data_IF_019389513066
#
_entry.id   IF_019389513066
#
_cell.length_a   1.000
_cell.length_b   1.000
_cell.length_c   1.000
_cell.angle_alpha   90.00
_cell.angle_beta   90.00
_cell.angle_gamma   90.00
#
_symmetry.space_group_name_H-M   'P 1'
#
loop_
_entity.id
_entity.type
_entity.pdbx_description
1 polymer ?
#
# COMPACT_ATOMS: atom_id res chain seq x y z
N UNK A 1 18.47 2.35 -31.68
CA UNK A 1 17.27 1.67 -30.87
C UNK A 1 16.36 2.68 -29.81
N UNK A 2 15.20 3.06 -30.85
CA UNK A 2 14.44 4.02 -30.17
C UNK A 2 13.91 3.30 -28.54
N UNK A 3 14.69 3.99 -27.29
CA UNK A 3 13.87 3.34 -26.05
C UNK A 3 12.65 4.11 -25.90
N UNK A 4 11.40 3.35 -25.92
CA UNK A 4 10.11 3.34 -26.15
C UNK A 4 9.81 3.19 -24.74
N UNK A 5 9.97 3.73 -23.44
CA UNK A 5 9.63 3.90 -21.98
C UNK A 5 8.16 4.30 -22.56
N UNK A 6 7.02 3.53 -21.15
CA UNK A 6 6.13 4.62 -21.30
C UNK A 6 5.64 5.55 -20.60
N UNK A 7 4.69 6.35 -21.12
CA UNK A 7 5.06 8.16 -20.51
C UNK A 7 5.10 7.71 -19.20
N UNK A 8 4.18 6.09 -18.56
CA UNK A 8 4.11 6.53 -16.97
C UNK A 8 5.85 6.19 -16.62
N UNK A 9 6.36 5.85 -17.00
CA UNK A 9 8.12 5.55 -16.24
C UNK A 9 8.68 7.18 -16.38
N UNK A 10 8.45 7.79 -17.48
CA UNK A 10 9.33 8.78 -17.80
C UNK A 10 8.55 9.84 -16.39
N UNK A 11 7.18 9.97 -16.11
CA UNK A 11 6.66 10.83 -14.60
C UNK A 11 7.11 10.16 -13.39
N UNK A 12 7.43 9.09 -13.71
CA UNK A 12 7.96 8.67 -12.46
C UNK A 12 9.83 9.00 -12.42
N UNK A 13 10.68 9.47 -13.51
CA UNK A 13 12.13 9.87 -13.26
C UNK A 13 11.68 11.37 -13.20
N UNK A 14 10.43 12.34 -13.25
CA UNK A 14 10.19 13.83 -12.83
C UNK A 14 9.78 14.20 -11.29
N UNK A 15 9.32 12.68 -11.16
CA UNK A 15 9.08 12.57 -9.27
C UNK A 15 10.12 12.36 -8.33
N UNK A 16 10.63 12.84 -7.54
CA UNK A 16 11.50 12.01 -6.66
C UNK A 16 11.57 11.12 -6.70
N UNK A 17 11.92 10.24 -7.67
CA UNK A 17 11.72 8.68 -7.00
C UNK A 17 12.32 7.83 -6.21
N UNK A 18 12.84 8.32 -4.95
CA UNK A 18 13.06 7.68 -3.80
C UNK A 18 11.94 7.85 -2.96
N UNK A 19 11.51 9.43 -3.08
CA UNK A 19 10.00 9.70 -2.21
C UNK A 19 8.95 8.56 -2.90
N UNK A 20 9.22 8.78 -4.16
CA UNK A 20 7.57 8.16 -4.44
C UNK A 20 7.83 6.77 -4.50
N UNK A 21 9.03 6.45 -4.17
CA UNK A 21 9.25 4.39 -3.64
C UNK A 21 9.16 4.15 -2.81
N UNK A 22 9.63 5.08 -1.84
CA UNK A 22 9.73 5.18 -0.31
C UNK A 22 7.60 5.45 0.36
N UNK A 23 6.96 6.21 -0.52
CA UNK A 23 5.77 6.16 -0.50
C UNK A 23 5.06 5.15 -0.42
N UNK A 24 5.54 3.87 -1.89
CA UNK A 24 4.94 2.96 -2.12
C UNK A 24 5.09 2.02 -0.85
N UNK A 25 6.25 1.97 -0.34
CA UNK A 25 6.72 0.83 0.38
C UNK A 25 6.49 1.29 1.78
N UNK A 26 5.91 2.31 2.21
CA UNK A 26 4.78 3.12 3.09
C UNK A 26 3.63 2.61 3.41
N UNK A 27 2.98 2.53 2.23
CA UNK A 27 1.71 1.54 1.85
C UNK A 27 1.37 -0.08 2.29
N UNK A 28 2.68 -0.47 2.04
CA UNK A 28 3.14 -1.83 2.35
C UNK A 28 3.69 -1.97 3.66
N UNK A 29 4.03 -0.82 4.43
CA UNK A 29 4.46 -1.35 6.04
C UNK A 29 3.38 -1.44 7.24
N UNK A 30 2.27 -1.56 6.75
CA UNK A 30 0.93 -1.58 7.95
C UNK A 30 0.64 -3.10 7.76
N UNK A 31 0.77 -3.70 8.99
CA UNK A 31 0.64 -5.45 9.28
C UNK A 31 -0.32 -5.64 8.70
N UNK A 32 -1.68 -5.43 8.95
CA UNK A 32 -2.85 -5.38 8.21
C UNK A 32 -3.21 -5.14 7.43
N UNK A 33 -2.35 -3.95 6.45
CA UNK A 33 -2.32 -3.59 5.22
C UNK A 33 -1.89 -5.24 4.15
N UNK A 34 -0.52 -5.57 4.73
CA UNK A 34 -0.17 -6.92 4.73
C UNK A 34 -0.57 -8.23 4.25
N UNK A 35 -1.16 -8.10 6.22
CA UNK A 35 -2.05 -9.20 5.67
C UNK A 35 -3.49 -9.27 4.73
N UNK A 36 -4.37 -8.12 4.55
CA UNK A 36 -5.19 -7.99 3.37
C UNK A 36 -4.29 -8.34 2.13
N UNK A 37 -2.98 -7.77 1.54
CA UNK A 37 -2.69 -8.18 0.23
C UNK A 37 -2.19 -9.45 0.29
N UNK A 38 -1.85 -10.27 1.44
CA UNK A 38 -1.45 -11.76 1.30
C UNK A 38 -2.77 -12.65 0.75
N UNK A 39 -3.93 -12.22 1.77
CA UNK A 39 -4.72 -13.08 1.50
C UNK A 39 -5.52 -12.96 0.08
N UNK A 40 -5.28 -11.36 -0.23
CA UNK A 40 -5.92 -10.76 -2.12
C UNK A 40 -5.34 -11.56 -2.59
N UNK A 41 -3.63 -12.19 -2.41
CA UNK A 41 -2.50 -12.80 -3.47
C UNK A 41 -3.06 -14.10 -3.75
N UNK A 42 -3.57 -15.03 -2.26
CA UNK A 42 -4.64 -16.24 -3.08
C UNK A 42 -5.90 -15.83 -3.94
N UNK A 43 -6.66 -15.35 -4.01
CA UNK A 43 -7.55 -15.50 -4.21
C UNK A 43 -8.40 -14.07 -3.57
N UNK A 44 -9.65 -13.33 -5.34
CA UNK A 44 -10.15 -12.00 -4.88
C UNK A 44 -11.52 -12.66 -3.67
N UNK A 45 -11.86 -11.57 -2.44
CA UNK A 45 -12.42 -11.39 -1.39
C UNK A 45 -13.55 -10.17 -1.42
N UNK A 46 -14.58 -10.61 -0.72
CA UNK A 46 -15.23 -9.42 -0.30
C UNK A 46 -14.84 -8.99 0.88
N UNK A 47 -15.35 -7.63 1.55
CA UNK A 47 -15.24 -6.96 2.74
C UNK A 47 -15.20 -8.17 3.75
N UNK A 48 -16.87 -8.45 3.98
CA UNK A 48 -17.09 -9.68 4.55
C UNK A 48 -15.92 -10.77 4.79
N UNK A 49 -15.81 -11.29 3.76
CA UNK A 49 -14.69 -12.75 4.03
C UNK A 49 -13.27 -11.31 4.40
N UNK A 50 -12.85 -9.99 4.46
CA UNK A 50 -11.30 -10.45 4.93
C UNK A 50 -12.19 -9.98 6.41
N UNK A 51 -12.76 -9.29 6.79
CA UNK A 51 -13.18 -9.16 8.21
C UNK A 51 -13.52 -9.92 9.51
N UNK A 52 -13.76 -11.12 8.23
CA UNK A 52 -13.64 -12.54 8.84
C UNK A 52 -12.63 -13.38 9.11
N UNK A 53 -11.84 -13.04 7.67
CA UNK A 53 -9.85 -13.31 7.92
C UNK A 53 -9.34 -12.47 9.24
N UNK A 54 -9.57 -11.18 8.99
CA UNK A 54 -8.28 -10.25 9.98
C UNK A 54 -9.02 -10.22 11.56
N UNK A 55 -10.76 -10.87 11.62
CA UNK A 55 -10.86 -10.26 12.87
C UNK A 55 -11.31 -9.09 13.51
N UNK A 56 -10.98 -7.70 12.13
CA UNK A 56 -11.57 -6.28 12.45
C UNK A 56 -12.38 -6.38 12.16
N UNK A 57 -12.99 -4.91 12.80
CA UNK A 57 -14.21 -4.50 12.46
C UNK A 57 -14.26 -3.57 10.38
N UNK A 58 -15.20 -3.34 10.24
CA UNK A 58 -15.63 -3.38 8.87
C UNK A 58 -15.29 -2.24 8.49
N UNK A 59 -15.17 -0.95 9.26
CA UNK A 59 -14.74 0.33 8.66
C UNK A 59 -13.29 0.18 8.60
N UNK A 60 -12.36 -0.52 9.76
CA UNK A 60 -10.72 -0.26 9.81
C UNK A 60 -10.56 -1.51 8.71
N UNK A 61 -11.18 -2.65 8.40
CA UNK A 61 -10.39 -3.09 7.08
C UNK A 61 -10.94 -2.19 6.01
N UNK A 62 -12.15 -1.86 5.55
CA UNK A 62 -12.54 -0.45 4.48
C UNK A 62 -11.58 0.83 4.80
N UNK A 63 -11.28 1.35 5.64
CA UNK A 63 -10.04 2.50 5.51
C UNK A 63 -8.97 1.89 5.07
N UNK A 64 -8.26 0.35 5.30
CA UNK A 64 -7.16 -0.21 4.72
C UNK A 64 -7.12 -0.68 3.29
N UNK A 65 -8.06 -1.04 2.59
CA UNK A 65 -8.40 -1.45 1.69
C UNK A 65 -9.05 0.28 0.68
N UNK A 66 -9.45 1.28 1.08
CA UNK A 66 -9.56 2.34 0.62
C UNK A 66 -7.85 2.85 0.67
N UNK A 67 -7.08 2.81 1.34
CA UNK A 67 -5.45 3.37 0.82
C UNK A 67 -5.14 2.51 0.40
N UNK A 68 -5.13 1.03 0.14
CA UNK A 68 -4.69 0.06 -0.99
C UNK A 68 -5.25 0.11 -2.33
N UNK A 69 -6.59 0.64 -2.74
CA UNK A 69 -7.12 0.86 -3.83
C UNK A 69 -6.42 2.71 -4.01
N UNK A 70 -6.23 3.10 -3.56
CA UNK A 70 -5.66 4.52 -3.91
C UNK A 70 -3.99 4.07 -4.12
N UNK A 71 -3.24 4.00 -3.30
CA UNK A 71 -2.10 3.16 -4.09
C UNK A 71 -1.79 2.47 -5.17
N UNK A 72 -2.80 1.94 -5.56
CA UNK A 72 -2.97 0.85 -6.65
C UNK A 72 -2.91 -0.32 -6.82
N UNK A 73 -2.46 -1.07 -5.59
CA UNK A 73 -2.41 -2.83 -4.91
C UNK A 73 -3.53 -3.20 -5.37
N UNK A 74 -4.59 -2.63 -5.20
CA UNK A 74 -5.71 -3.66 -5.62
C UNK A 74 -6.83 -2.93 -6.02
N UNK A 75 -7.98 -3.82 -6.51
CA UNK A 75 -9.03 -3.18 -7.03
C UNK A 75 -10.19 -4.10 -6.64
N UNK A 76 -11.24 -3.12 -6.90
CA UNK A 76 -12.69 -3.85 -6.52
C UNK A 76 -13.58 -3.44 -8.05
N UNK A 77 -14.43 -5.19 -7.79
CA UNK A 77 -15.19 -5.33 -8.96
C UNK A 77 -16.81 -5.71 -8.38
N UNK A 78 -18.05 -4.90 -9.15
CA UNK A 78 -19.17 -5.44 -8.36
C UNK A 78 -19.10 -6.34 -9.01
N UNK A 79 -19.95 -7.77 -8.22
CA UNK A 79 -19.94 -9.08 -8.76
C UNK A 79 -21.18 -9.08 -7.36
N UNK A 80 -22.60 -9.42 -8.36
CA UNK A 80 -24.04 -9.09 -7.57
C UNK A 80 -24.14 -8.22 -6.98
N UNK A 81 -23.60 -8.44 -5.25
CA UNK A 81 -24.64 -7.54 -4.59
C UNK A 81 -23.40 -7.02 -3.84
N UNK A 82 -22.16 -7.47 -3.53
CA UNK A 82 -21.19 -7.25 -3.18
C UNK A 82 -19.93 -6.82 -3.97
N UNK A 83 -18.87 -5.66 -3.12
CA UNK A 83 -17.51 -5.83 -3.82
C UNK A 83 -16.52 -6.44 -3.79
N UNK A 84 -16.19 -7.20 -4.73
CA UNK A 84 -14.95 -8.25 -5.10
C UNK A 84 -13.59 -7.66 -5.08
N UNK A 85 -12.67 -7.65 -4.67
CA UNK A 85 -11.04 -7.11 -4.16
C UNK A 85 -10.48 -8.02 -4.95
N UNK A 86 -9.58 -7.16 -5.89
CA UNK A 86 -8.18 -8.30 -6.15
C UNK A 86 -7.28 -7.64 -6.34
N UNK A 87 -6.04 -8.45 -5.96
CA UNK A 87 -4.33 -7.96 -6.67
C UNK A 87 -4.41 -6.69 -8.00
N UNK A 88 -4.18 -5.64 -8.28
CA UNK A 88 -4.09 -5.49 -9.43
C UNK A 88 -2.50 -5.86 -10.17
N UNK A 89 -1.64 -6.35 -9.85
CA UNK A 89 -0.13 -6.49 -10.23
C UNK A 89 0.55 -7.69 -9.38
N UNK A 90 0.76 -8.50 -10.26
CA UNK A 90 1.60 -9.93 -10.16
C UNK A 90 2.80 -9.35 -9.09
N UNK A 91 3.53 -8.14 -9.83
CA UNK A 91 4.87 -8.11 -8.90
C UNK A 91 4.78 -7.39 -7.36
N UNK A 92 3.49 -6.97 -7.50
CA UNK A 92 3.15 -7.09 -5.68
C UNK A 92 2.85 -8.01 -5.13
N UNK A 93 2.53 -9.35 -5.74
CA UNK A 93 2.69 -10.70 -5.34
C UNK A 93 3.88 -10.94 -4.62
N UNK A 94 5.00 -10.72 -6.00
CA UNK A 94 6.34 -11.00 -5.86
C UNK A 94 7.48 -10.19 -5.05
N UNK A 95 6.94 -9.08 -4.44
CA UNK A 95 7.27 -8.24 -3.82
C UNK A 95 7.16 -9.13 -2.11
N UNK A 96 5.85 -9.21 -1.90
CA UNK A 96 5.73 -10.51 -0.64
C UNK A 96 6.13 -11.27 -0.61
N UNK A 97 5.93 -12.44 -1.81
CA UNK A 97 7.14 -13.84 -1.86
C UNK A 97 8.37 -13.25 -1.08
N UNK A 98 9.28 -12.37 -2.11
CA UNK A 98 10.41 -11.96 -1.81
C UNK A 98 11.30 -11.06 -0.44
N UNK A 99 10.27 -10.38 -0.11
CA UNK A 99 10.01 -9.55 1.08
C UNK A 99 9.93 -10.66 2.23
N UNK A 100 8.95 -11.97 2.16
CA UNK A 100 9.10 -13.08 3.28
C UNK A 100 10.17 -13.60 2.89
N UNK A 101 11.00 -13.94 2.14
CA UNK A 101 12.08 -14.81 2.19
C UNK A 101 13.39 -14.26 2.80
N UNK A 102 13.72 -12.65 2.62
CA UNK A 102 14.48 -12.15 3.16
C UNK A 102 14.30 -11.61 4.90
N UNK A 103 12.87 -11.84 4.80
CA UNK A 103 12.45 -11.54 6.19
C UNK A 103 13.25 -12.89 7.08
N UNK A 104 12.63 -14.08 6.74
CA UNK A 104 13.13 -15.02 7.27
C UNK A 104 14.53 -15.66 7.43
N UNK A 105 15.43 -14.64 6.45
CA UNK A 105 16.75 -14.89 6.26
C UNK A 105 17.59 -13.87 7.71
N UNK A 106 16.03 -12.55 8.01
CA UNK A 106 17.12 -11.97 8.73
C UNK A 106 16.06 -11.44 10.01
N UNK A 107 14.91 -12.52 10.22
CA UNK A 107 14.16 -12.65 11.63
C UNK A 107 14.78 -11.44 12.46
N UNK A 108 15.78 -12.09 13.39
CA UNK A 108 16.38 -11.84 14.75
C UNK A 108 16.82 -10.46 14.20
N UNK A 109 17.25 -10.02 13.09
CA UNK A 109 18.01 -8.70 13.16
C UNK A 109 16.73 -7.81 12.63
N UNK A 110 15.91 -7.83 12.02
CA UNK A 110 14.53 -7.38 11.70
C UNK A 110 13.90 -6.84 13.16
N UNK A 111 13.87 -7.84 13.90
CA UNK A 111 13.18 -7.69 15.19
C UNK A 111 13.57 -6.95 16.03
N UNK A 112 15.09 -7.02 16.25
CA UNK A 112 15.89 -6.17 17.34
C UNK A 112 16.19 -4.57 17.23
N UNK A 113 16.19 -4.60 16.04
CA UNK A 113 16.20 -3.18 14.86
C UNK A 113 15.67 -1.96 16.23
N UNK A 114 16.58 -1.59 16.85
CA UNK A 114 15.83 -0.02 17.77
C UNK A 114 15.88 1.30 17.25
N UNK A 115 16.01 1.31 15.16
CA UNK A 115 16.27 2.76 14.59
C UNK A 115 14.68 2.44 13.74
N UNK A 116 13.87 1.51 13.61
CA UNK A 116 12.63 0.96 13.20
C UNK A 116 11.53 0.91 14.30
N UNK A 117 12.08 0.30 15.31
CA UNK A 117 11.31 -0.10 16.57
C UNK A 117 10.83 0.67 17.54
N UNK A 118 11.41 2.02 17.30
CA UNK A 118 11.01 3.41 17.95
C UNK A 118 9.36 4.38 17.67
N UNK A 119 9.04 4.06 16.24
CA UNK A 119 8.55 4.78 15.70
C UNK A 119 6.49 4.11 15.23
N UNK A 120 6.52 3.10 15.87
CA UNK A 120 5.05 2.81 15.80
C UNK A 120 4.16 3.64 16.02
N UNK A 121 4.16 4.78 16.61
CA UNK A 121 3.12 6.09 17.30
C UNK A 121 3.07 7.20 17.19
N UNK A 122 3.59 7.53 15.94
CA UNK A 122 3.48 9.10 15.64
C UNK A 122 2.85 8.87 13.95
N UNK A 123 1.59 9.37 13.62
CA UNK A 123 1.24 9.94 12.38
C UNK A 123 1.80 10.87 12.34
N UNK A 124 2.30 12.02 11.36
CA UNK A 124 2.61 13.14 11.00
C UNK A 124 2.90 13.17 9.56
N UNK A 125 2.05 13.71 8.65
CA UNK A 125 2.19 14.09 7.84
C UNK A 125 2.20 15.83 7.85
N UNK A 126 3.31 16.68 7.82
CA UNK A 126 2.76 18.13 7.76
C UNK A 126 2.17 18.00 6.38
N UNK A 127 0.92 18.79 6.72
CA UNK A 127 -0.14 19.46 5.44
C UNK A 127 0.63 20.96 5.26
N UNK A 128 1.36 21.13 3.98
CA UNK A 128 1.79 22.27 3.41
C UNK A 128 1.03 23.22 2.58
N UNK A 129 -0.18 23.65 3.54
CA UNK A 129 -0.66 24.66 2.81
C UNK A 129 0.40 26.00 2.56
N UNK A 130 -0.45 26.21 0.76
CA UNK A 130 0.33 27.05 0.00
C UNK A 130 -1.15 27.88 0.25
N UNK A 131 -1.72 28.82 0.87
CA UNK A 131 -2.31 29.84 1.03
C UNK A 131 -1.83 30.80 -0.18
N UNK A 132 -2.71 31.29 -1.53
CA UNK A 132 -2.49 32.16 -2.61
C UNK A 132 -3.43 33.27 -2.03
N UNK A 133 -3.18 34.05 -1.08
CA UNK A 133 -4.15 35.06 -1.23
C UNK A 133 -4.95 35.74 -2.53
N UNK A 134 -5.80 36.03 -2.57
CA UNK A 134 -6.47 36.99 -3.72
C UNK A 134 -6.32 38.71 -3.14
N UNK A 135 -6.05 39.51 -4.23
CA UNK A 135 -6.73 40.97 -3.82
C UNK A 135 -7.97 41.24 -5.00
N UNK A 136 -9.05 41.14 -4.38
CA UNK A 136 -9.27 42.52 -3.45
C UNK A 136 -9.68 43.44 -4.39
N UNK A 137 -11.02 43.24 -4.64
CA UNK A 137 -11.98 44.36 -5.43
C UNK A 137 -11.79 44.72 -7.06
#
# INVERSE_FOLDING_TARGET
MTSNLPAAARRADELDRPEVLATFFQGLSDPTRVRILELLAERPRTVTDLVEATGLAQGRVSSHLSCLRWCGYVEARVEGRYNRYRLVDERVREILRLGEAIVRDNADRLTSCLVLGSETSAGVVPSQHVAVRSPGT
#
